data_IF_828273705140
#
_entry.id   IF_828273705140
#
_cell.length_a   1.000
_cell.length_b   1.000
_cell.length_c   1.000
_cell.angle_alpha   90.00
_cell.angle_beta   90.00
_cell.angle_gamma   90.00
#
_symmetry.space_group_name_H-M   'P 1'
#
loop_
_entity.id
_entity.type
_entity.pdbx_description
1 polymer ?
#
# COMPACT_ATOMS: atom_id res chain seq x y z
N UNK A 1 -13.30 28.51 -21.95
CA UNK A 1 -13.86 27.81 -20.48
C UNK A 1 -12.90 26.77 -20.49
N UNK A 2 -11.43 26.39 -19.28
CA UNK A 2 -10.94 25.54 -19.18
C UNK A 2 -11.72 24.61 -18.31
N UNK A 3 -12.26 23.49 -18.46
CA UNK A 3 -12.79 22.13 -17.68
C UNK A 3 -11.83 21.94 -16.68
N UNK A 4 -12.54 22.28 -15.20
CA UNK A 4 -11.80 21.80 -14.06
C UNK A 4 -11.70 20.63 -14.04
N UNK A 5 -10.57 19.78 -14.37
CA UNK A 5 -10.47 18.25 -14.24
C UNK A 5 -10.80 18.51 -13.08
N UNK A 6 -11.68 17.36 -12.19
CA UNK A 6 -11.76 16.92 -10.87
C UNK A 6 -10.59 16.31 -10.64
N UNK A 7 -9.90 17.13 -9.60
CA UNK A 7 -8.69 16.40 -9.09
C UNK A 7 -9.07 15.53 -7.78
N UNK A 8 -8.83 14.28 -7.82
CA UNK A 8 -9.48 13.74 -6.66
C UNK A 8 -8.81 13.87 -5.67
N UNK A 9 -9.36 14.05 -4.32
CA UNK A 9 -8.41 14.36 -2.69
C UNK A 9 -7.74 13.31 -2.80
N UNK A 10 -6.15 13.81 -2.24
CA UNK A 10 -4.84 12.69 -2.50
C UNK A 10 -4.34 12.97 -3.84
N UNK A 11 -4.36 13.38 -4.78
CA UNK A 11 -3.63 13.36 -6.30
C UNK A 11 -2.53 14.66 -5.63
N UNK A 12 -2.79 15.38 -5.82
CA UNK A 12 -1.68 16.66 -5.23
C UNK A 12 -1.09 16.40 -4.52
N UNK A 13 -1.15 15.66 -3.06
CA UNK A 13 -0.70 14.89 -1.97
C UNK A 13 0.42 13.97 -2.56
N UNK A 14 0.13 13.11 -2.92
CA UNK A 14 1.03 12.56 -3.61
C UNK A 14 1.82 12.69 -5.01
N UNK A 15 1.62 13.76 -5.51
CA UNK A 15 2.12 14.73 -6.71
C UNK A 15 2.09 13.53 -7.98
N UNK A 16 1.15 13.03 -8.19
CA UNK A 16 0.63 12.57 -9.44
C UNK A 16 -0.15 12.92 -9.65
N UNK A 17 0.02 13.30 -11.16
CA UNK A 17 -0.64 14.10 -12.45
C UNK A 17 -1.78 13.22 -12.97
N UNK A 18 -1.89 11.83 -12.86
CA UNK A 18 -3.65 11.64 -13.05
C UNK A 18 -3.83 10.46 -11.94
N UNK A 19 -5.15 10.00 -11.62
CA UNK A 19 -5.53 8.91 -11.31
C UNK A 19 -6.62 8.07 -11.52
N UNK A 20 -7.11 6.99 -11.40
CA UNK A 20 -6.10 6.25 -11.73
C UNK A 20 -5.31 5.71 -13.07
N UNK A 21 -3.92 5.25 -12.62
CA UNK A 21 -3.14 5.01 -14.03
C UNK A 21 -3.92 3.51 -14.60
N UNK A 22 -3.57 3.44 -16.12
CA UNK A 22 -3.74 1.98 -16.74
C UNK A 22 -3.67 0.90 -16.08
N UNK A 23 -4.20 -0.24 -15.83
CA UNK A 23 -4.13 -1.47 -15.04
C UNK A 23 -2.43 -1.88 -15.25
N UNK A 24 -1.43 -2.16 -14.22
CA UNK A 24 -0.34 -2.42 -14.19
C UNK A 24 -0.43 -4.05 -14.23
N UNK A 25 -0.12 -4.46 -15.53
CA UNK A 25 0.26 -5.97 -15.52
C UNK A 25 1.12 -6.48 -15.47
N UNK A 26 1.54 -7.46 -14.13
CA UNK A 26 2.97 -8.10 -13.87
C UNK A 26 3.16 -9.61 -14.61
N UNK A 27 3.63 -10.57 -14.42
CA UNK A 27 3.47 -12.28 -15.07
C UNK A 27 2.36 -12.47 -14.48
N UNK A 28 2.18 -12.15 -12.94
CA UNK A 28 0.57 -13.22 -12.80
C UNK A 28 -0.21 -12.02 -12.33
N UNK A 29 -0.09 -11.01 -11.69
CA UNK A 29 -1.17 -10.00 -11.02
C UNK A 29 -1.65 -9.02 -12.09
N UNK A 30 -2.54 -8.33 -11.92
CA UNK A 30 -3.15 -6.83 -12.44
C UNK A 30 -2.91 -6.09 -11.32
N UNK A 31 -2.48 -4.81 -11.16
CA UNK A 31 -2.63 -4.19 -10.13
C UNK A 31 -4.05 -2.90 -10.77
N UNK A 32 -4.92 -2.50 -10.51
CA UNK A 32 -5.70 -1.61 -11.18
C UNK A 32 -6.71 -0.71 -9.86
N UNK A 33 -7.61 0.14 -9.73
CA UNK A 33 -8.65 0.78 -9.30
C UNK A 33 -9.37 -0.01 -9.08
N UNK A 34 -10.09 0.41 -7.93
CA UNK A 34 -10.58 -0.72 -6.80
C UNK A 34 -12.38 -0.60 -7.75
N UNK A 35 -13.20 -1.28 -8.10
CA UNK A 35 -13.92 -1.46 -7.97
C UNK A 35 -15.29 -2.06 -7.20
N UNK A 36 -16.99 -2.01 -7.72
CA UNK A 36 -17.64 -2.42 -7.08
C UNK A 36 -17.57 -4.02 -6.72
N UNK A 37 -17.50 -5.04 -7.52
CA UNK A 37 -17.20 -6.34 -7.14
C UNK A 37 -16.08 -7.06 -6.04
N UNK A 38 -15.09 -5.89 -5.77
CA UNK A 38 -14.15 -5.89 -5.07
C UNK A 38 -14.45 -5.63 -3.30
N UNK A 39 -15.93 -5.06 -3.25
CA UNK A 39 -16.32 -5.49 -1.99
C UNK A 39 -16.48 -6.18 -1.04
N UNK A 40 -16.66 -7.39 -1.16
CA UNK A 40 -17.14 -8.78 -0.51
C UNK A 40 -15.62 -8.91 -0.19
N UNK A 41 -14.41 -8.80 -1.11
CA UNK A 41 -12.80 -9.36 -0.45
C UNK A 41 -12.30 -8.71 -0.09
N UNK A 42 -12.79 -7.00 0.26
CA UNK A 42 -12.51 -5.77 1.25
C UNK A 42 -13.23 -6.06 2.42
N UNK A 43 -14.41 -6.70 2.49
CA UNK A 43 -14.62 -6.97 4.01
C UNK A 43 -14.16 -8.22 4.54
N UNK A 44 -14.08 -9.41 3.97
CA UNK A 44 -13.03 -10.43 4.20
C UNK A 44 -11.99 -10.30 4.70
N UNK A 45 -10.97 -9.45 3.64
CA UNK A 45 -9.28 -8.68 4.25
C UNK A 45 -8.96 -8.23 5.37
N UNK A 46 -10.04 -7.49 5.86
CA UNK A 46 -10.26 -6.70 7.01
C UNK A 46 -11.34 -7.36 8.05
N UNK A 47 -11.92 -8.73 7.83
CA UNK A 47 -12.48 -9.02 9.14
C UNK A 47 -11.07 -10.35 9.53
N UNK A 48 -10.44 -10.77 8.41
CA UNK A 48 -9.20 -11.24 8.89
C UNK A 48 -8.38 -11.39 10.50
N UNK A 49 -8.46 -12.55 10.92
CA UNK A 49 -8.04 -12.23 11.94
C UNK A 49 -6.30 -12.32 12.24
N UNK A 50 -6.10 -13.36 11.28
CA UNK A 50 -4.71 -13.33 10.78
C UNK A 50 -4.16 -12.20 9.94
N UNK A 51 -4.79 -11.03 9.56
CA UNK A 51 -4.52 -9.81 8.75
C UNK A 51 -4.17 -8.61 9.76
N UNK A 52 -5.21 -8.47 10.25
CA UNK A 52 -5.57 -7.68 11.33
C UNK A 52 -4.13 -8.43 12.75
N UNK A 53 -3.48 -9.25 12.32
CA UNK A 53 -2.97 -9.48 13.89
C UNK A 53 -1.46 -8.21 14.10
N UNK A 54 -1.27 -7.49 13.09
CA UNK A 54 -0.22 -6.60 13.32
C UNK A 54 -0.80 -5.28 12.74
N UNK A 55 -1.92 -5.15 12.88
CA UNK A 55 -2.93 -4.14 12.29
C UNK A 55 -4.07 -3.29 13.82
N UNK A 56 -3.66 -3.90 14.51
CA UNK A 56 -4.51 -3.18 15.65
C UNK A 56 -5.74 -3.93 16.23
N UNK A 57 -5.63 -5.24 15.31
CA UNK A 57 -6.91 -6.74 15.50
C UNK A 57 -7.66 -6.77 14.76
N UNK A 58 -8.75 -7.59 14.18
CA UNK A 58 -9.49 -7.93 13.41
C UNK A 58 -11.41 -7.03 13.46
N UNK A 59 -11.58 -6.43 12.58
CA UNK A 59 -12.51 -5.38 12.44
C UNK A 59 -14.22 -7.21 12.52
N UNK A 60 -15.23 -6.43 13.08
CA UNK A 60 -16.24 -7.66 12.80
C UNK A 60 -16.75 -6.91 11.46
N UNK A 61 -17.01 -8.47 10.95
CA UNK A 61 -17.55 -7.95 9.72
C UNK A 61 -18.85 -7.51 9.74
N UNK A 62 -20.01 -7.45 10.79
CA UNK A 62 -21.09 -6.38 10.48
C UNK A 62 -20.66 -5.09 10.73
N UNK A 63 -19.38 -4.59 11.50
CA UNK A 63 -18.89 -3.29 11.01
C UNK A 63 -18.44 -3.17 9.74
N UNK A 64 -17.63 -3.95 9.31
CA UNK A 64 -17.20 -3.89 7.95
C UNK A 64 -18.26 -3.81 6.79
N UNK A 65 -19.78 -4.93 6.56
CA UNK A 65 -20.48 -4.62 6.27
C UNK A 65 -21.35 -3.23 5.89
N UNK A 66 -21.54 -2.44 7.05
CA UNK A 66 -21.81 -1.65 7.35
C UNK A 66 -21.18 -0.21 7.07
N UNK A 67 -20.07 -0.24 7.13
CA UNK A 67 -18.71 1.06 6.76
C UNK A 67 -17.97 0.78 5.71
N UNK A 68 -17.97 -0.52 4.96
CA UNK A 68 -17.39 -0.47 3.45
C UNK A 68 -18.48 -0.10 2.27
N UNK A 69 -17.84 1.17 1.71
CA UNK A 69 -18.44 1.88 0.75
C UNK A 69 -18.93 0.56 -0.36
N UNK A 70 -19.43 1.11 -1.05
CA UNK A 70 -20.57 -0.29 -2.55
C UNK A 70 -18.46 -0.07 -3.17
N UNK A 71 -17.63 0.98 -3.50
CA UNK A 71 -16.81 0.65 -4.11
C UNK A 71 -15.38 1.25 -3.51
N UNK A 72 -14.96 -0.43 -2.56
CA UNK A 72 -14.13 0.25 -1.66
C UNK A 72 -12.30 1.04 -1.79
N UNK A 73 -11.95 1.78 -1.05
CA UNK A 73 -10.63 2.57 -1.26
C UNK A 73 -10.21 3.06 -2.40
N UNK A 74 -11.55 3.78 -2.67
CA UNK A 74 -11.62 4.31 -4.41
C UNK A 74 -10.78 5.81 -4.04
N UNK A 75 -9.64 5.81 -3.65
CA UNK A 75 -8.68 7.17 -3.74
C UNK A 75 -7.19 6.98 -4.30
N UNK A 76 -6.36 7.65 -4.96
CA UNK A 76 -5.31 7.63 -5.08
C UNK A 76 -3.92 6.91 -4.26
N UNK A 77 -3.52 6.32 -4.90
CA UNK A 77 -2.25 5.50 -4.32
C UNK A 77 -3.29 3.79 -3.50
N UNK A 78 -4.24 3.48 -3.95
CA UNK A 78 -4.71 2.17 -3.41
C UNK A 78 -4.75 1.55 -5.02
N UNK A 79 -4.18 0.13 -4.89
CA UNK A 79 -4.25 -0.58 -6.12
C UNK A 79 -5.10 -1.66 -5.20
N UNK A 80 -5.78 -2.48 -5.84
CA UNK A 80 -6.17 -3.80 -6.18
C UNK A 80 -5.62 -4.31 -6.57
N UNK A 81 -5.23 -5.96 -5.88
CA UNK A 81 -4.11 -6.93 -6.40
C UNK A 81 -4.98 -7.95 -7.18
N UNK A 82 -5.03 -8.13 -8.16
CA UNK A 82 -6.19 -8.95 -9.01
C UNK A 82 -5.16 -10.15 -9.40
N UNK A 83 -5.65 -11.79 -9.10
CA UNK A 83 -5.46 -12.77 -9.90
C UNK A 83 -6.14 -13.40 -10.47
N UNK A 84 -6.27 -14.15 -11.93
CA UNK A 84 -7.00 -14.49 -12.18
C UNK A 84 -8.63 -13.80 -12.09
N UNK A 85 -8.94 -12.28 -12.39
CA UNK A 85 -9.80 -12.35 -12.34
C UNK A 85 -10.17 -11.97 -11.13
N UNK A 86 -9.49 -12.07 -9.96
CA UNK A 86 -10.41 -12.25 -8.08
C UNK A 86 -9.38 -11.34 -7.29
N UNK A 87 -10.20 -10.24 -6.55
CA UNK A 87 -8.93 -9.89 -5.44
C UNK A 87 -8.31 -10.62 -4.92
N UNK A 88 -7.22 -10.68 -4.78
CA UNK A 88 -6.41 -11.30 -3.48
C UNK A 88 -5.72 -10.67 -2.46
N UNK A 89 -5.70 -9.25 -2.58
CA UNK A 89 -4.75 -8.39 -2.01
C UNK A 89 -4.75 -6.93 -2.46
N UNK A 90 -4.81 -6.20 -1.61
CA UNK A 90 -4.18 -4.92 -1.92
C UNK A 90 -3.17 -4.09 -1.47
N UNK A 91 -2.04 -2.73 -2.56
CA UNK A 91 -1.05 -2.62 -2.33
C UNK A 91 -1.31 -0.76 -2.17
N UNK A 92 -1.01 -0.19 -0.91
CA UNK A 92 -1.00 1.75 -0.93
C UNK A 92 0.36 2.07 -0.84
N UNK A 93 -0.01 3.17 -1.34
CA UNK A 93 1.08 4.49 -1.57
C UNK A 93 0.35 5.45 -0.95
N UNK A 94 0.71 5.96 0.52
CA UNK A 94 -0.02 7.20 0.86
C UNK A 94 0.79 8.10 1.58
N UNK A 95 0.87 9.27 2.07
CA UNK A 95 1.70 10.38 2.30
C UNK A 95 1.39 9.56 3.89
N UNK A 96 2.54 9.25 4.70
CA UNK A 96 2.77 9.17 5.98
C UNK A 96 2.41 10.45 6.93
N UNK A 97 1.57 10.30 7.80
CA UNK A 97 1.45 11.37 8.69
C UNK A 97 2.54 12.01 9.63
N UNK A 98 2.49 12.95 9.63
CA UNK A 98 3.92 14.05 9.83
C UNK A 98 3.81 13.95 11.18
N UNK A 99 2.93 13.68 12.04
CA UNK A 99 2.83 13.65 13.59
C UNK A 99 2.94 11.87 14.11
N UNK A 100 3.28 11.09 13.35
CA UNK A 100 4.16 9.78 13.72
C UNK A 100 5.32 9.77 13.64
N UNK A 101 6.60 9.00 14.42
CA UNK A 101 7.31 8.80 14.71
C UNK A 101 7.97 8.01 12.99
N UNK A 102 8.82 8.28 13.02
CA UNK A 102 10.23 7.53 12.10
C UNK A 102 9.68 8.35 10.62
N UNK A 103 10.51 9.40 10.18
CA UNK A 103 10.92 9.97 9.13
C UNK A 103 12.07 10.01 8.39
N UNK A 104 12.21 10.31 7.83
CA UNK A 104 13.81 10.45 6.29
C UNK A 104 14.02 11.84 6.08
N UNK A 105 12.84 12.83 6.14
CA UNK A 105 12.96 14.26 5.52
C UNK A 105 12.09 15.19 6.74
N UNK A 106 13.06 16.36 6.91
CA UNK A 106 12.67 17.05 8.31
C UNK A 106 11.43 17.79 7.74
N UNK A 107 10.81 17.94 6.61
CA UNK A 107 9.10 18.10 6.39
C UNK A 107 8.43 17.25 6.69
N UNK A 108 8.51 16.01 7.19
CA UNK A 108 7.91 14.92 7.13
C UNK A 108 7.04 14.45 5.84
N UNK A 109 6.30 13.69 5.64
CA UNK A 109 5.10 13.37 4.78
C UNK A 109 5.62 12.73 3.48
N UNK A 110 6.74 11.45 4.15
CA UNK A 110 7.29 10.46 2.61
C UNK A 110 5.97 9.69 2.56
N UNK A 111 6.18 9.15 1.19
CA UNK A 111 5.27 7.96 0.83
C UNK A 111 5.19 6.90 1.75
N UNK A 112 4.37 6.23 2.03
CA UNK A 112 4.73 5.08 2.52
C UNK A 112 4.08 3.90 2.17
N UNK A 113 4.54 2.94 1.91
CA UNK A 113 4.24 1.39 1.11
C UNK A 113 3.36 0.93 2.04
N UNK A 114 1.97 0.20 1.62
CA UNK A 114 1.39 -0.72 2.50
C UNK A 114 1.16 -1.62 1.78
N UNK A 115 0.60 -2.98 2.45
CA UNK A 115 0.05 -3.75 1.39
C UNK A 115 -0.95 -4.94 2.56
N UNK A 116 -1.40 -5.78 2.00
CA UNK A 116 -2.15 -6.42 2.63
C UNK A 116 -3.33 -7.21 1.94
N UNK A 117 -2.54 -8.53 1.89
CA UNK A 117 -3.23 -9.83 1.11
C UNK A 117 -4.06 -11.08 2.03
N UNK A 118 -5.13 -11.69 1.21
CA UNK A 118 -5.63 -12.42 1.78
C UNK A 118 -4.96 -13.80 2.17
N UNK A 119 -5.36 -14.70 3.19
CA UNK A 119 -4.40 -15.55 3.83
C UNK A 119 -4.19 -16.86 2.98
N UNK A 120 -5.09 -16.54 2.02
CA UNK A 120 -4.77 -17.80 0.65
C UNK A 120 -3.73 -17.87 -0.10
N UNK A 121 -3.36 -15.76 0.28
CA UNK A 121 -2.52 -15.53 -1.10
C UNK A 121 -0.89 -15.71 -0.51
N UNK A 122 -1.00 -15.56 0.61
CA UNK A 122 0.57 -16.33 1.30
C UNK A 122 1.21 -16.98 0.72
N UNK A 123 2.90 -16.58 0.86
CA UNK A 123 3.88 -17.94 0.55
C UNK A 123 4.11 -17.99 -1.05
N UNK A 124 2.90 -17.57 -1.75
CA UNK A 124 3.58 -17.62 -3.47
C UNK A 124 4.20 -16.26 -4.11
N UNK A 125 4.72 -15.13 -2.93
CA UNK A 125 4.99 -14.36 -3.47
C UNK A 125 4.46 -13.34 -4.56
N UNK A 126 3.38 -12.87 -4.17
CA UNK A 126 2.12 -12.00 -4.72
C UNK A 126 2.52 -10.84 -4.07
N UNK A 127 2.64 -10.87 -2.56
CA UNK A 127 3.19 -9.56 -2.32
C UNK A 127 4.34 -8.79 -2.99
N UNK A 128 5.31 -9.94 -3.06
CA UNK A 128 6.40 -9.00 -3.69
C UNK A 128 6.55 -8.47 -4.92
N UNK A 129 5.83 -9.46 -5.78
CA UNK A 129 5.34 -8.71 -7.12
C UNK A 129 4.50 -7.65 -7.63
N UNK A 130 3.41 -7.76 -6.56
CA UNK A 130 2.66 -6.14 -6.28
C UNK A 130 3.16 -5.27 -5.99
N UNK A 131 4.10 -5.67 -4.57
CA UNK A 131 4.59 -4.16 -4.34
C UNK A 131 5.55 -3.35 -5.53
N UNK A 132 6.72 -4.54 -5.82
CA UNK A 132 7.44 -3.96 -6.66
C UNK A 132 7.06 -3.45 -8.13
N UNK A 133 5.63 -3.70 -8.79
CA UNK A 133 5.25 -3.18 -9.91
C UNK A 133 4.59 -2.03 -8.79
N UNK A 134 3.90 -1.85 -8.31
CA UNK A 134 3.37 -0.62 -7.61
C UNK A 134 4.74 0.78 -7.39
N UNK A 135 5.41 0.23 -6.60
CA UNK A 135 7.10 0.94 -6.90
C UNK A 135 7.85 1.27 -8.04
N UNK A 136 7.76 0.54 -8.93
CA UNK A 136 8.21 0.61 -10.17
C UNK A 136 7.21 1.64 -10.86
N UNK A 137 5.43 1.91 -11.02
CA UNK A 137 5.19 2.38 -11.22
C UNK A 137 5.01 4.20 -10.62
N UNK A 138 5.52 3.60 -9.42
CA UNK A 138 5.33 5.41 -8.34
C UNK A 138 6.99 5.94 -8.98
N UNK A 139 8.06 5.04 -8.55
CA UNK A 139 9.20 5.91 -9.35
C UNK A 139 9.34 6.48 -11.02
N UNK A 140 8.35 5.78 -11.78
CA UNK A 140 8.61 6.71 -12.97
C UNK A 140 7.21 8.02 -13.11
N UNK A 141 6.30 8.13 -11.86
CA UNK A 141 5.03 9.07 -11.74
C UNK A 141 5.67 10.06 -11.16
N UNK A 142 6.70 10.11 -10.20
CA UNK A 142 7.08 10.77 -9.11
C UNK A 142 8.70 10.98 -9.19
N UNK A 143 9.37 10.79 -9.94
CA UNK A 143 10.90 10.83 -9.99
C UNK A 143 11.56 11.32 -9.08
N UNK A 144 12.79 10.51 -8.52
CA UNK A 144 12.96 10.79 -6.93
C UNK A 144 12.69 11.25 -5.54
N UNK A 145 11.20 10.67 -5.32
CA UNK A 145 10.52 10.50 -4.23
C UNK A 145 11.00 9.40 -3.66
N UNK A 146 11.29 9.12 -2.84
CA UNK A 146 11.54 8.30 -1.46
C UNK A 146 10.28 7.53 -1.24
N UNK A 147 10.41 6.29 -0.85
CA UNK A 147 9.35 5.45 -0.57
C UNK A 147 9.79 5.00 0.93
N UNK A 148 8.73 4.76 2.01
CA UNK A 148 8.91 4.34 3.06
C UNK A 148 8.18 3.40 3.81
N UNK A 149 8.39 1.93 4.96
CA UNK A 149 8.05 1.51 5.08
C UNK A 149 7.55 1.35 6.50
N UNK A 150 6.81 1.25 7.48
CA UNK A 150 6.44 0.39 8.60
C UNK A 150 6.11 -0.62 8.94
N UNK A 151 6.63 -1.29 10.05
CA UNK A 151 6.01 -2.46 10.12
C UNK A 151 6.34 -2.74 11.88
N UNK A 152 5.60 -3.60 12.37
CA UNK A 152 6.04 -4.39 13.30
C UNK A 152 7.39 -5.61 13.52
N UNK A 153 7.86 -5.13 13.95
CA UNK A 153 9.21 -6.25 14.30
C UNK A 153 9.67 -7.40 14.72
N UNK A 154 8.02 -7.76 15.06
CA UNK A 154 7.42 -8.75 15.31
C UNK A 154 6.87 -9.63 13.90
N UNK A 155 6.72 -8.74 12.85
CA UNK A 155 5.84 -9.44 11.64
C UNK A 155 7.28 -9.92 10.88
N UNK A 156 8.10 -10.70 10.87
CA UNK A 156 8.85 -11.44 10.31
C UNK A 156 8.81 -11.49 8.94
N UNK A 157 7.63 -12.10 8.64
CA UNK A 157 7.00 -11.52 7.02
C UNK A 157 7.23 -10.54 6.05
N UNK A 158 6.90 -9.34 7.03
CA UNK A 158 6.63 -8.01 6.08
C UNK A 158 8.43 -7.50 6.29
N UNK A 159 9.46 -7.84 7.06
CA UNK A 159 10.22 -7.56 7.43
C UNK A 159 11.35 -8.06 6.12
N UNK A 160 10.94 -9.42 5.92
CA UNK A 160 11.60 -10.25 4.76
C UNK A 160 11.52 -9.42 3.60
N UNK A 161 10.33 -9.06 3.53
CA UNK A 161 9.80 -8.37 2.34
C UNK A 161 10.10 -7.56 1.81
N UNK A 162 9.98 -6.41 3.03
CA UNK A 162 11.27 -5.17 2.98
C UNK A 162 12.26 -5.20 2.16
N UNK A 163 13.37 -6.03 2.77
CA UNK A 163 14.60 -6.36 2.31
C UNK A 163 14.77 -6.76 1.02
N UNK A 164 13.43 -7.49 0.41
CA UNK A 164 13.65 -8.44 -0.30
C UNK A 164 13.23 -6.73 -1.08
N UNK A 165 12.68 -6.09 -1.16
CA UNK A 165 12.18 -4.94 -2.19
C UNK A 165 13.28 -3.85 -1.84
N UNK A 166 14.17 -3.95 -1.18
CA UNK A 166 15.56 -2.87 -1.35
C UNK A 166 15.27 -2.01 -0.27
N UNK A 167 14.08 -1.88 0.74
CA UNK A 167 14.18 -1.38 2.33
C UNK A 167 15.77 -1.28 2.82
N UNK A 168 15.42 -0.60 3.25
CA UNK A 168 16.86 -0.51 4.37
C UNK A 168 16.32 0.07 5.62
N UNK A 169 17.16 -0.36 6.59
CA UNK A 169 16.40 -0.20 8.32
C UNK A 169 16.71 1.39 8.46
N UNK A 170 16.11 2.50 8.76
CA UNK A 170 16.53 3.51 8.91
C UNK A 170 16.59 3.85 11.10
N UNK A 171 15.64 3.20 11.62
CA UNK A 171 15.25 3.60 12.39
C UNK A 171 14.37 2.42 13.20
N UNK A 172 14.26 2.37 14.77
CA UNK A 172 13.16 1.54 15.21
C UNK A 172 12.50 2.53 16.31
N UNK A 173 11.12 1.89 16.78
CA UNK A 173 10.52 3.02 17.94
C UNK A 173 9.55 2.84 18.37
N UNK A 174 9.21 2.66 19.59
CA UNK A 174 7.25 2.23 20.20
C UNK A 174 6.81 2.80 19.83
N UNK A 175 5.24 2.44 18.99
CA UNK A 175 4.25 2.58 18.49
C UNK A 175 2.88 2.05 18.46
N UNK A 176 1.79 1.84 19.22
CA UNK A 176 0.68 1.39 19.41
C UNK A 176 1.07 -0.06 20.29
N UNK A 177 2.19 0.32 21.60
CA UNK A 177 2.39 -0.73 22.05
C UNK A 177 3.27 -1.94 21.09
N UNK A 178 3.74 -1.72 20.39
CA UNK A 178 5.10 -2.51 19.52
C UNK A 178 6.16 -2.00 19.26
N UNK A 179 7.54 -2.43 19.33
CA UNK A 179 8.46 -2.12 18.43
C UNK A 179 8.20 -2.10 16.90
N UNK A 180 8.26 -0.81 16.76
CA UNK A 180 8.46 -0.97 15.11
C UNK A 180 9.56 -0.97 14.17
N UNK A 181 9.63 -1.20 12.82
CA UNK A 181 10.61 -1.27 12.36
C UNK A 181 10.40 -0.25 11.44
N UNK A 182 11.72 0.52 11.04
CA UNK A 182 10.90 1.65 10.06
C UNK A 182 12.28 1.61 9.02
N UNK A 183 12.03 1.60 7.83
CA UNK A 183 12.81 1.57 6.40
C UNK A 183 12.42 2.46 5.26
N UNK A 184 13.62 2.84 4.70
CA UNK A 184 13.43 3.65 3.62
C UNK A 184 14.26 3.06 2.37
N UNK A 185 13.39 3.40 1.19
CA UNK A 185 14.15 3.07 -0.51
C UNK A 185 13.88 4.35 -0.77
N UNK A 186 15.45 4.58 -1.46
CA UNK A 186 15.57 5.23 -2.65
C UNK A 186 15.23 5.05 -3.92
N UNK A 187 14.00 6.05 -4.62
CA UNK A 187 13.66 5.64 -5.89
C UNK A 187 15.37 5.79 -6.99
N UNK A 188 16.26 4.53 -7.42
CA UNK A 188 17.05 4.69 -8.25
C UNK A 188 16.21 4.45 -9.29
N UNK A 189 16.43 5.50 -10.44
CA UNK A 189 16.34 5.04 -11.65
C UNK A 189 17.09 4.27 -11.96
N UNK A 190 16.49 3.13 -12.58
CA UNK A 190 17.82 2.33 -12.92
C UNK A 190 18.29 3.25 -14.50
N UNK A 191 20.16 3.28 -14.25
CA UNK A 191 20.81 4.33 -15.20
C UNK A 191 20.61 3.00 -16.46
N UNK A 192 20.13 3.95 -17.27
CA UNK A 192 19.82 3.44 -18.92
C UNK A 192 21.11 2.78 -19.40
#
# INVERSE_FOLDING_TARGET
>A
VRSRRDTLPGMAELGLAAWPPAPIRTERLVLRASEARDRAAFVELFASPQVGAYLGGPRTRDDLERSVPDVPGRRPGLFVTELDGAMIGMVTLDRRDADRPGHIRADAGEVELGYLFLPDAWGRGYAAEACAAALGWFAGAVPGEPVVLCTQTANVRAMRLAATLGFIEVERFEEFGAEQWFGARSSVTPSG
#
